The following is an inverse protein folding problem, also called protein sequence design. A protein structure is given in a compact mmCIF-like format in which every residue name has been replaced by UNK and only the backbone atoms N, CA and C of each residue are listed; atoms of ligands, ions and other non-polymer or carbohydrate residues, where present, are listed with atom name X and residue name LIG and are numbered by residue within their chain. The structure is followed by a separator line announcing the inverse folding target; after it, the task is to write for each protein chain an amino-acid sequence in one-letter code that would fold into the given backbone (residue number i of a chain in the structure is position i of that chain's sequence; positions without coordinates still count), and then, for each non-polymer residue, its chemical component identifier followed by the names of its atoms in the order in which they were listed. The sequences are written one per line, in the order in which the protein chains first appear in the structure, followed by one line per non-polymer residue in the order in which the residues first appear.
data_IF_237535049701
#
_entry.id   IF_237535049701
#
_cell.length_a   1.000
_cell.length_b   1.000
_cell.length_c   1.000
_cell.angle_alpha   90.00
_cell.angle_beta   90.00
_cell.angle_gamma   90.00
#
_symmetry.space_group_name_H-M   'P 1'
#
loop_
_entity.id
_entity.type
_entity.pdbx_description
1 polymer ?
#
# COMPACT_ATOMS: atom_id res chain seq x y z
N UNK A 1 22.71 5.59 16.29
CA UNK A 1 22.07 4.33 17.19
C UNK A 1 21.72 3.57 16.07
N UNK A 2 20.49 4.15 15.53
CA UNK A 2 20.05 3.33 14.45
C UNK A 2 21.04 3.02 13.25
N UNK A 3 21.79 3.67 12.80
CA UNK A 3 23.03 3.42 11.63
C UNK A 3 23.77 2.07 12.32
N UNK A 4 23.94 2.13 13.31
CA UNK A 4 24.79 1.10 13.80
C UNK A 4 24.33 -0.02 14.23
N UNK A 5 23.28 -0.15 14.53
CA UNK A 5 22.49 -1.49 14.71
C UNK A 5 22.55 -2.18 13.05
N UNK A 6 22.03 -1.21 12.51
CA UNK A 6 21.79 -1.61 10.95
C UNK A 6 23.14 -1.99 10.24
N UNK A 7 24.05 -1.69 10.16
CA UNK A 7 25.29 -2.42 10.21
C UNK A 7 26.12 -3.36 10.64
N UNK A 8 25.77 -3.68 12.32
CA UNK A 8 25.77 -4.60 12.43
C UNK A 8 25.19 -5.86 12.12
N UNK A 9 24.03 -5.56 12.55
CA UNK A 9 22.88 -6.55 12.58
C UNK A 9 22.59 -7.13 11.10
N UNK A 10 22.85 -6.33 10.41
CA UNK A 10 21.94 -6.34 8.83
C UNK A 10 23.08 -6.63 7.65
N UNK A 11 23.19 -7.70 7.18
CA UNK A 11 24.71 -8.26 6.00
C UNK A 11 23.85 -7.30 4.88
N UNK A 12 24.95 -6.68 4.09
CA UNK A 12 24.61 -6.52 2.97
C UNK A 12 23.45 -5.13 2.98
N UNK A 13 23.27 -4.40 4.13
CA UNK A 13 22.76 -3.67 4.52
C UNK A 13 22.18 -2.19 3.55
N UNK A 14 22.89 -2.32 2.46
CA UNK A 14 22.76 -1.26 1.46
C UNK A 14 21.81 -1.88 0.75
N UNK A 15 21.89 -2.83 0.35
CA UNK A 15 20.77 -3.63 -0.46
C UNK A 15 19.36 -4.07 -0.66
N UNK A 16 18.88 -2.58 0.25
CA UNK A 16 17.34 -3.16 0.54
C UNK A 16 16.42 -3.41 -0.79
N UNK A 17 16.70 -3.61 -2.00
CA UNK A 17 15.73 -4.04 -2.40
C UNK A 17 15.45 -5.85 -2.93
N UNK A 18 16.68 -6.06 -2.04
CA UNK A 18 16.98 -7.72 -2.06
C UNK A 18 15.66 -8.24 -0.37
N UNK A 19 15.00 -9.24 -0.83
CA UNK A 19 14.05 -9.23 0.16
C UNK A 19 14.68 -9.95 1.23
N UNK A 20 15.71 -10.77 1.17
CA UNK A 20 16.68 -11.23 2.37
C UNK A 20 17.07 -9.87 3.09
N UNK A 21 17.48 -9.00 2.47
CA UNK A 21 18.09 -8.04 3.49
C UNK A 21 17.07 -7.09 4.30
N UNK A 22 15.62 -7.19 3.24
CA UNK A 22 14.44 -6.63 3.65
C UNK A 22 14.21 -7.11 4.93
N UNK A 23 13.57 -8.21 5.21
CA UNK A 23 13.54 -9.17 5.97
C UNK A 23 14.31 -8.99 7.27
N UNK A 24 15.86 -9.07 6.91
CA UNK A 24 16.80 -8.74 8.40
C UNK A 24 16.63 -7.43 8.60
N UNK A 25 16.21 -6.10 7.95
CA UNK A 25 15.29 -4.94 8.67
C UNK A 25 14.26 -5.11 9.18
N UNK A 26 13.49 -5.96 8.89
CA UNK A 26 12.30 -6.31 9.44
C UNK A 26 12.33 -6.89 10.53
N UNK A 27 12.70 -8.47 10.75
CA UNK A 27 13.37 -8.47 12.07
C UNK A 27 13.95 -7.52 12.88
N UNK A 28 14.91 -7.44 12.81
CA UNK A 28 15.80 -6.47 13.30
C UNK A 28 14.69 -5.35 14.22
N UNK A 29 14.18 -4.81 13.49
CA UNK A 29 13.20 -3.78 14.29
C UNK A 29 12.30 -4.24 14.94
N UNK A 30 11.65 -5.80 14.49
CA UNK A 30 10.93 -6.09 15.77
C UNK A 30 11.53 -6.57 16.84
N UNK A 31 12.45 -6.98 16.70
CA UNK A 31 13.47 -7.71 17.86
C UNK A 31 14.05 -6.45 18.98
N UNK A 32 13.99 -5.33 18.47
CA UNK A 32 14.60 -4.27 19.14
C UNK A 32 12.94 -3.76 20.16
N UNK A 33 11.64 -3.69 18.45
CA UNK A 33 10.43 -3.14 19.63
C UNK A 33 10.10 -4.34 20.71
N UNK A 34 10.35 -5.25 20.67
CA UNK A 34 9.85 -6.70 21.77
C UNK A 34 11.03 -6.07 22.90
N UNK A 35 12.31 -6.09 22.27
CA UNK A 35 13.01 -5.61 24.13
C UNK A 35 12.82 -4.33 24.97
N UNK A 36 12.27 -3.27 23.68
CA UNK A 36 12.04 -2.18 24.28
C UNK A 36 11.13 -2.15 25.35
N UNK A 37 9.67 -2.67 24.57
CA UNK A 37 8.39 -2.71 25.41
C UNK A 37 8.27 -3.69 26.06
N UNK A 38 9.43 -4.89 26.43
CA UNK A 38 9.18 -5.78 27.38
C UNK A 38 9.99 -4.84 28.68
N UNK A 39 11.06 -4.26 28.00
CA UNK A 39 12.00 -3.38 29.38
C UNK A 39 10.76 -2.52 30.13
N UNK A 40 10.01 -1.44 29.15
CA UNK A 40 9.48 -0.75 29.79
C UNK A 40 7.85 -1.25 30.44
N UNK A 41 7.38 -2.53 30.01
CA UNK A 41 6.97 -3.28 31.07
C UNK A 41 6.93 -3.55 32.42
N UNK A 42 8.24 -4.01 32.23
CA UNK A 42 9.22 -4.53 33.64
C UNK A 42 9.47 -3.62 34.35
N UNK A 43 9.96 -2.35 33.74
CA UNK A 43 10.13 -1.16 34.74
C UNK A 43 8.69 -0.43 35.33
N UNK A 44 8.03 0.23 34.64
CA UNK A 44 7.03 0.42 35.15
C UNK A 44 6.09 -0.77 35.74
N UNK A 45 5.91 -1.85 36.00
CA UNK A 45 5.18 -2.94 36.52
C UNK A 45 5.75 -2.81 37.68
N UNK A 46 6.84 -2.91 38.01
CA UNK A 46 7.69 -3.00 39.25
C UNK A 46 7.32 -1.66 40.03
N UNK A 47 7.59 -0.43 39.84
CA UNK A 47 7.34 0.85 40.44
C UNK A 47 5.96 0.96 40.47
N UNK A 48 5.43 0.75 39.50
CA UNK A 48 3.65 0.56 39.96
C UNK A 48 3.32 -0.21 40.74
N UNK A 49 4.30 -1.04 40.98
CA UNK A 49 3.37 -1.95 42.64
C UNK A 49 4.44 -1.79 44.08
N UNK A 50 5.45 -1.34 43.88
CA UNK A 50 6.10 0.16 45.18
C UNK A 50 5.42 0.59 45.01
N UNK A 51 4.98 1.46 44.24
CA UNK A 51 4.41 3.16 44.85
C UNK A 51 2.83 2.70 44.80
N UNK A 52 2.01 1.21 45.05
CA UNK A 52 0.58 1.12 44.27
C UNK A 52 -0.15 1.97 43.61
N UNK A 53 0.43 2.57 42.64
CA UNK A 53 -0.07 3.16 41.27
C UNK A 53 -0.69 2.62 40.29
N UNK A 54 -2.29 2.30 41.16
CA UNK A 54 -2.98 1.72 39.53
C UNK A 54 -2.92 2.43 38.32
N UNK A 55 -2.52 3.56 38.18
CA UNK A 55 -2.21 4.27 37.01
C UNK A 55 -0.91 3.73 35.98
N UNK A 56 0.02 3.78 36.37
CA UNK A 56 1.70 3.41 36.19
C UNK A 56 1.14 1.81 35.91
N UNK A 57 0.80 1.14 36.79
CA UNK A 57 0.77 -0.29 36.82
C UNK A 57 -0.12 -0.79 35.36
N UNK A 58 -1.31 0.15 35.13
CA UNK A 58 -1.93 -0.29 33.77
C UNK A 58 -1.68 0.42 32.56
N UNK A 59 -0.39 1.23 32.55
CA UNK A 59 0.25 1.94 31.75
C UNK A 59 1.64 1.08 31.46
N UNK A 60 1.76 0.29 32.37
CA UNK A 60 2.88 -1.27 32.04
C UNK A 60 2.15 -2.03 31.13
N UNK A 61 1.15 -2.22 31.46
CA UNK A 61 0.50 -3.23 30.37
C UNK A 61 0.02 -2.75 29.02
N UNK A 62 0.16 -1.62 28.90
CA UNK A 62 0.01 -0.44 27.50
C UNK A 62 1.56 -1.49 27.10
N UNK A 63 2.28 -1.54 27.38
CA UNK A 63 4.10 -1.97 26.84
C UNK A 63 4.02 -3.78 27.08
N UNK A 64 3.15 -4.06 27.33
CA UNK A 64 3.09 -5.45 27.27
C UNK A 64 2.25 -5.82 26.11
N UNK A 65 1.15 -5.23 25.54
CA UNK A 65 0.22 -5.56 24.50
C UNK A 65 1.31 -4.76 23.69
N UNK A 66 2.40 -3.71 23.35
CA UNK A 66 2.86 -3.20 22.06
C UNK A 66 4.04 -4.32 21.72
N UNK A 67 4.58 -5.03 23.05
CA UNK A 67 5.64 -6.41 22.81
C UNK A 67 4.62 -7.18 22.37
N UNK A 68 3.76 -7.70 22.36
CA UNK A 68 2.99 -8.42 21.54
C UNK A 68 2.63 -8.15 19.91
N UNK A 69 2.27 -6.64 20.07
CA UNK A 69 2.15 -6.34 18.38
C UNK A 69 3.82 -6.68 18.05
N UNK A 70 4.58 -6.21 18.67
CA UNK A 70 6.25 -6.57 18.29
C UNK A 70 6.08 -7.76 17.69
N UNK A 71 5.75 -9.03 18.33
CA UNK A 71 6.12 -10.24 18.47
C UNK A 71 5.06 -10.43 17.01
N UNK A 72 3.97 -10.18 16.92
CA UNK A 72 3.48 -10.48 15.72
C UNK A 72 3.96 -10.28 14.58
N UNK A 73 4.74 -8.68 14.41
CA UNK A 73 5.06 -7.60 13.29
C UNK A 73 6.64 -8.86 12.67
N UNK A 74 7.43 -9.22 13.93
CA UNK A 74 8.32 -10.58 13.96
C UNK A 74 7.81 -11.78 13.36
N UNK A 75 7.08 -11.98 13.18
CA UNK A 75 5.84 -13.43 12.92
C UNK A 75 5.78 -13.02 11.60
N UNK A 76 4.93 -12.16 11.21
CA UNK A 76 4.67 -11.34 10.31
C UNK A 76 5.34 -11.00 8.92
N UNK A 77 6.59 -10.72 9.05
CA UNK A 77 8.03 -10.65 8.30
C UNK A 77 8.54 -11.14 7.77
N UNK A 78 9.04 -12.77 8.98
CA UNK A 78 10.04 -13.55 8.91
C UNK A 78 8.79 -14.69 8.38
N UNK A 79 7.62 -14.61 8.08
CA UNK A 79 6.38 -15.30 7.16
C UNK A 79 6.47 -14.65 5.70
N UNK A 80 6.46 -13.52 5.27
CA UNK A 80 6.12 -12.85 4.73
C UNK A 80 7.67 -13.11 3.59
N UNK A 81 8.95 -13.43 3.88
CA UNK A 81 10.13 -13.25 3.79
C UNK A 81 10.32 -14.85 3.00
N UNK A 82 9.51 -15.91 3.12
CA UNK A 82 9.46 -16.98 2.73
C UNK A 82 9.20 -17.48 1.29
N UNK A 83 9.90 -17.99 0.66
CA UNK A 83 9.78 -18.18 -0.70
C UNK A 83 8.26 -18.65 -1.30
N UNK A 84 8.45 -18.93 -2.54
CA UNK A 84 6.90 -19.21 -3.27
C UNK A 84 6.88 -20.51 -2.90
N UNK A 85 6.44 -21.89 -2.44
CA UNK A 85 6.13 -23.50 -2.08
C UNK A 85 4.77 -23.72 -2.96
N UNK A 86 4.63 -24.61 -2.82
CA UNK A 86 3.13 -25.64 -3.51
C UNK A 86 1.84 -25.23 -3.30
N UNK A 87 1.67 -24.77 -1.55
CA UNK A 87 0.47 -24.05 -1.60
C UNK A 87 0.67 -22.27 -1.76
N UNK A 88 1.52 -22.54 -1.79
CA UNK A 88 1.75 -20.43 -2.09
C UNK A 88 2.80 -19.81 -3.10
N UNK A 89 1.96 -20.79 -4.54
CA UNK A 89 3.38 -20.34 -5.58
C UNK A 89 3.57 -18.94 -5.84
N UNK A 90 2.44 -17.87 -5.60
CA UNK A 90 3.18 -16.42 -5.61
C UNK A 90 3.90 -15.87 -4.33
N UNK A 91 4.45 -16.80 -3.62
CA UNK A 91 4.90 -16.69 -2.61
C UNK A 91 4.15 -16.40 -0.98
N UNK A 92 4.71 -15.78 -0.13
CA UNK A 92 3.89 -15.28 1.00
C UNK A 92 4.15 -13.62 1.28
N UNK A 93 4.10 -12.93 0.56
CA UNK A 93 4.62 -11.63 0.93
C UNK A 93 3.01 -10.61 1.19
N UNK A 94 1.75 -11.25 1.19
CA UNK A 94 1.03 -10.51 1.79
C UNK A 94 0.49 -10.89 2.95
N UNK A 95 1.69 -11.84 3.70
CA UNK A 95 1.47 -12.06 4.91
C UNK A 95 1.94 -11.04 6.01
N UNK A 96 2.60 -10.34 4.97
CA UNK A 96 3.24 -8.49 5.92
C UNK A 96 1.80 -7.66 6.15
N UNK A 97 1.38 -7.60 4.96
CA UNK A 97 -0.32 -7.30 5.01
C UNK A 97 -1.30 -7.71 6.20
N UNK A 98 -1.77 -8.84 6.22
CA UNK A 98 -2.03 -9.34 7.13
C UNK A 98 -1.62 -8.90 8.47
N UNK A 99 -0.03 -9.29 8.96
CA UNK A 99 0.11 -8.86 10.00
C UNK A 99 -0.05 -7.27 10.57
N UNK A 100 0.14 -6.50 9.65
CA UNK A 100 -0.06 -5.04 10.04
C UNK A 100 -1.92 -4.74 10.36
N UNK A 101 -2.83 -5.55 9.51
CA UNK A 101 -4.06 -5.60 9.98
C UNK A 101 -4.37 -6.18 11.07
N UNK A 102 -3.83 -7.29 11.83
CA UNK A 102 -4.06 -7.83 13.19
C UNK A 102 -3.39 -6.72 13.70
N UNK A 103 -2.14 -6.11 13.93
CA UNK A 103 -1.57 -5.09 14.62
C UNK A 103 -2.69 -3.75 15.00
N UNK A 104 -3.28 -3.43 13.36
CA UNK A 104 -4.53 -2.11 13.44
C UNK A 104 -5.28 -2.44 14.39
N UNK A 105 -6.08 -3.98 14.68
CA UNK A 105 -7.08 -4.18 15.10
C UNK A 105 -6.75 -4.16 16.90
N UNK A 106 -5.65 -5.04 17.26
CA UNK A 106 -5.04 -4.47 18.66
C UNK A 106 -4.78 -3.07 19.00
N UNK A 107 -4.67 -2.15 18.18
CA UNK A 107 -4.43 -0.82 18.16
C UNK A 107 -6.10 -0.11 18.65
N UNK A 108 -6.97 -0.73 17.85
CA UNK A 108 -8.03 -0.37 18.08
C UNK A 108 -8.73 -0.60 19.11
N UNK A 109 -8.09 -2.27 19.69
CA UNK A 109 -8.88 -2.60 21.11
C UNK A 109 -8.26 -1.64 22.11
N UNK A 110 -7.07 -1.48 22.37
CA UNK A 110 -6.21 -0.66 23.18
C UNK A 110 -6.88 1.08 23.24
N UNK A 111 -7.24 1.10 22.36
CA UNK A 111 -7.91 2.78 22.04
C UNK A 111 -9.71 2.91 22.51
N UNK A 112 -10.00 1.73 21.95
CA UNK A 112 -11.55 1.33 22.85
C UNK A 112 -11.82 0.88 24.59
N UNK A 113 -10.27 0.27 24.70
CA UNK A 113 -10.17 0.01 26.23
C UNK A 113 -10.20 1.23 26.94
N UNK A 114 -9.38 2.46 26.51
CA UNK A 114 -8.91 3.54 27.20
C UNK A 114 -10.10 3.98 26.87
N UNK A 115 -11.18 4.06 25.86
CA UNK A 115 -12.36 5.28 25.90
C UNK A 115 -13.11 4.99 26.95
N UNK A 116 -13.18 3.56 27.22
CA UNK A 116 -13.86 2.85 28.52
C UNK A 116 -13.88 3.07 29.39
N UNK A 117 -12.43 3.42 29.94
CA UNK A 117 -11.86 3.46 31.04
C UNK A 117 -11.56 5.23 31.32
N UNK A 118 -11.43 6.21 30.45
CA UNK A 118 -11.69 7.67 30.30
C UNK A 118 -12.91 7.91 30.69
N UNK A 119 -14.08 7.24 30.08
CA UNK A 119 -15.53 7.46 30.67
C UNK A 119 -15.32 7.15 32.28
N UNK A 120 -15.11 6.32 32.50
CA UNK A 120 -15.10 5.86 33.78
C UNK A 120 -14.70 6.57 34.88
N UNK A 121 -13.56 7.15 34.87
CA UNK A 121 -13.00 7.82 35.36
C UNK A 121 -13.72 9.50 35.35
N UNK A 122 -14.63 9.68 34.49
CA UNK A 122 -15.17 11.03 34.65
C UNK A 122 -16.72 10.58 35.24
N UNK A 123 -17.55 9.19 35.20
CA UNK A 123 -18.34 9.06 35.96
C UNK A 123 -18.23 8.40 37.36
N UNK A 124 -16.84 8.25 38.10
CA UNK A 124 -16.19 7.85 39.18
C UNK A 124 -14.88 8.05 39.05
N UNK A 125 -14.68 9.99 39.98
CA UNK A 125 -13.07 10.38 39.38
C UNK A 125 -12.52 9.65 40.76
N UNK A 126 -11.85 8.61 40.16
CA UNK A 126 -10.46 8.15 41.22
C UNK A 126 -9.69 9.51 41.35
N UNK A 127 -9.40 8.72 42.83
CA UNK A 127 -8.34 9.87 43.30
C UNK A 127 -6.72 10.05 42.55
N UNK A 128 -6.38 10.75 41.89
CA UNK A 128 -5.05 10.77 41.36
C UNK A 128 -4.06 10.87 42.74
N UNK A 129 -3.14 9.82 42.40
CA UNK A 129 -1.94 9.66 43.43
C UNK A 129 -0.90 10.63 42.85
N UNK A 130 -0.34 12.22 42.91
CA UNK A 130 0.44 12.57 42.84
C UNK A 130 1.76 12.52 43.20
N UNK A 131 2.63 11.67 42.89
CA UNK A 131 4.23 11.13 43.26
C UNK A 131 5.06 11.21 41.58
N UNK A 132 6.30 12.14 42.55
CA UNK A 132 6.94 12.72 41.91
C UNK A 132 7.80 11.62 40.63
N UNK A 133 8.07 10.23 41.27
CA UNK A 133 8.92 8.90 40.98
C UNK A 133 8.00 8.48 39.67
N UNK A 134 6.76 8.38 40.01
CA UNK A 134 5.84 8.23 38.84
C UNK A 134 5.93 9.25 37.16
N UNK A 135 6.12 10.44 37.77
CA UNK A 135 6.45 11.19 36.47
C UNK A 135 7.57 11.09 35.66
N UNK A 136 8.65 11.19 36.68
CA UNK A 136 9.92 10.43 36.02
C UNK A 136 9.97 9.49 34.98
N UNK A 137 9.31 8.38 35.26
CA UNK A 137 9.38 7.45 34.82
C UNK A 137 8.46 7.62 33.76
N UNK A 138 7.57 7.98 33.43
CA UNK A 138 6.47 8.30 32.11
C UNK A 138 6.94 9.13 31.48
N UNK A 139 8.07 10.23 31.66
CA UNK A 139 8.80 11.09 30.64
C UNK A 139 9.78 10.08 30.14
N UNK A 140 10.52 9.21 30.73
CA UNK A 140 11.72 8.25 30.53
C UNK A 140 11.12 7.41 29.21
N UNK A 141 9.91 6.98 29.81
CA UNK A 141 9.13 5.91 28.80
C UNK A 141 8.71 6.93 27.72
N UNK A 142 8.77 7.81 27.48
CA UNK A 142 7.91 8.76 26.89
C UNK A 142 9.39 8.67 25.28
N UNK A 143 10.35 9.00 26.59
CA UNK A 143 12.08 9.28 25.68
C UNK A 143 12.23 7.80 25.01
N UNK A 144 12.00 6.33 25.33
CA UNK A 144 12.05 5.08 24.61
C UNK A 144 10.98 5.12 23.65
N UNK A 145 10.01 5.39 23.69
CA UNK A 145 9.05 5.73 22.89
C UNK A 145 9.02 6.96 21.58
N UNK A 146 9.35 8.00 21.86
CA UNK A 146 10.10 8.67 20.87
C UNK A 146 11.24 7.96 20.15
N UNK A 147 12.19 7.02 20.40
CA UNK A 147 12.99 6.70 20.02
C UNK A 147 13.06 5.56 19.40
N UNK A 148 11.63 4.83 19.49
CA UNK A 148 11.14 3.25 19.08
C UNK A 148 10.64 3.79 17.56
N UNK A 149 9.78 4.71 17.82
CA UNK A 149 8.99 5.24 16.95
C UNK A 149 9.88 6.20 15.73
N UNK A 150 11.06 6.94 16.44
CA UNK A 150 11.64 7.31 14.92
C UNK A 150 12.38 6.16 14.25
N UNK A 151 13.02 5.29 15.04
CA UNK A 151 13.87 3.79 14.76
C UNK A 151 13.00 3.28 13.29
N UNK A 152 11.61 2.72 14.25
CA UNK A 152 10.23 2.31 13.27
C UNK A 152 10.48 2.50 11.87
N UNK A 153 9.97 4.05 11.92
CA UNK A 153 9.57 5.45 10.89
C UNK A 153 10.79 5.48 9.67
N UNK A 154 12.12 5.45 10.52
CA UNK A 154 13.47 5.41 9.22
C UNK A 154 13.81 3.96 8.15
N UNK A 155 13.81 2.87 9.43
CA UNK A 155 13.31 1.58 9.01
C UNK A 155 12.12 1.06 8.04
N UNK A 156 11.60 1.55 7.87
CA UNK A 156 9.71 1.53 7.45
C UNK A 156 9.65 2.44 6.29
N UNK A 157 10.27 3.45 6.34
CA UNK A 157 10.21 4.57 5.07
C UNK A 157 11.73 3.74 3.78
N UNK A 158 12.43 3.11 4.88
CA UNK A 158 13.78 2.79 4.08
C UNK A 158 13.67 1.35 3.20
N UNK A 159 12.70 0.78 3.62
CA UNK A 159 12.39 -0.65 2.82
C UNK A 159 10.67 -0.86 2.58
N UNK A 160 10.15 0.26 2.92
CA UNK A 160 8.77 0.58 2.61
C UNK A 160 7.68 -0.61 3.01
N UNK A 161 8.18 -0.77 4.46
CA UNK A 161 7.17 -1.55 5.14
C UNK A 161 5.73 -1.16 5.84
N UNK A 162 4.73 -1.52 5.58
CA UNK A 162 3.39 -0.82 5.91
C UNK A 162 3.66 -1.52 7.88
N UNK A 163 3.45 -2.70 8.10
CA UNK A 163 4.30 -3.23 9.64
C UNK A 163 4.61 -2.20 10.16
N UNK A 164 6.07 -1.37 9.90
CA UNK A 164 6.83 -0.58 10.64
C UNK A 164 6.40 0.59 10.89
N UNK A 165 5.59 0.77 9.90
CA UNK A 165 5.13 2.59 9.70
C UNK A 165 3.28 2.26 10.83
N UNK A 166 3.18 1.10 11.19
CA UNK A 166 1.82 1.00 11.81
C UNK A 166 2.79 1.14 13.20
N UNK A 167 4.09 0.06 13.74
CA UNK A 167 4.60 0.48 15.06
C UNK A 167 5.09 1.89 15.38
N UNK A 168 5.43 2.88 14.38
CA UNK A 168 5.40 3.74 14.19
C UNK A 168 4.63 4.76 15.04
N UNK A 169 3.47 4.57 13.98
CA UNK A 169 2.07 5.38 14.61
C UNK A 169 1.80 4.51 16.50
N UNK A 170 1.88 3.42 16.24
CA UNK A 170 1.76 2.68 17.85
C UNK A 170 2.08 3.40 18.82
N UNK A 171 3.93 4.09 18.74
CA UNK A 171 4.70 4.61 19.30
C UNK A 171 4.22 5.85 19.58
N UNK A 172 3.88 6.77 18.60
CA UNK A 172 3.57 8.16 19.06
C UNK A 172 2.10 7.93 19.63
N UNK A 173 1.14 7.32 19.33
CA UNK A 173 -0.30 7.48 20.27
C UNK A 173 0.14 7.23 21.48
N UNK A 174 0.80 6.41 21.96
CA UNK A 174 1.45 6.39 23.23
C UNK A 174 2.47 7.36 24.12
N UNK A 175 2.87 8.28 22.90
CA UNK A 175 3.73 9.22 23.35
C UNK A 175 2.94 10.26 23.81
N UNK A 176 1.74 10.75 22.97
CA UNK A 176 0.76 11.32 23.30
C UNK A 176 -0.40 10.98 24.59
N UNK A 177 -0.46 9.71 24.37
CA UNK A 177 -1.22 9.31 25.56
C UNK A 177 -0.47 9.23 26.92
N UNK A 178 0.71 8.45 26.89
CA UNK A 178 1.45 9.05 27.99
C UNK A 178 1.73 10.84 28.20
N UNK A 179 1.90 11.74 27.53
CA UNK A 179 2.25 13.37 27.67
C UNK A 179 0.91 13.93 27.78
N UNK A 180 -0.04 13.59 27.34
CA UNK A 180 -1.57 13.50 27.92
C UNK A 180 -1.65 13.28 29.60
N UNK A 181 -1.48 12.19 29.97
CA UNK A 181 -1.05 11.66 31.22
C UNK A 181 -0.67 12.38 32.40
N UNK A 182 0.49 12.84 31.80
CA UNK A 182 1.25 13.75 32.57
C UNK A 182 1.09 15.27 32.75
N UNK A 183 0.24 15.89 31.89
CA UNK A 183 -0.51 16.87 31.92
C UNK A 183 -1.43 16.69 32.82
N UNK A 184 -2.06 15.89 33.00
CA UNK A 184 -3.45 15.54 33.57
C UNK A 184 -3.20 15.93 35.28
N UNK A 185 -2.10 15.18 35.48
CA UNK A 185 -1.29 14.59 36.57
C UNK A 185 -0.59 16.02 37.06
N UNK A 186 0.23 16.87 36.51
CA UNK A 186 0.72 18.52 36.42
C UNK A 186 -0.64 19.64 36.95
N UNK A 187 -1.81 19.38 36.06
CA UNK A 187 -2.89 19.97 36.54
C UNK A 187 -3.20 19.70 37.93
N UNK A 188 -3.88 18.47 37.73
CA UNK A 188 -4.28 17.95 39.14
C UNK A 188 -3.52 18.54 40.59
N UNK A 189 -2.48 18.59 40.04
CA UNK A 189 -1.64 19.12 41.26
C UNK A 189 -1.29 20.25 41.68
N UNK A 190 -1.80 21.34 40.36
CA UNK A 190 -1.90 23.15 40.80
C UNK A 190 -3.19 23.43 40.87
N UNK A 191 -4.05 22.84 40.37
CA UNK A 191 -5.85 23.24 40.61
C UNK A 191 -6.70 22.36 41.35
N UNK A 192 -6.35 21.12 41.97
CA UNK A 192 -7.13 19.65 42.09
C UNK A 192 -8.05 19.46 41.50
N UNK A 193 -8.28 19.95 40.17
CA UNK A 193 -9.29 19.25 39.34
C UNK A 193 -8.41 18.28 38.51
N UNK A 194 -9.52 16.65 38.36
CA UNK A 194 -8.92 16.06 37.49
C UNK A 194 -10.03 15.83 36.19
N UNK A 195 -9.04 15.94 35.41
CA UNK A 195 -9.28 16.08 34.16
C UNK A 195 -9.13 14.88 33.30
N UNK A 196 -8.23 14.31 33.46
CA UNK A 196 -7.88 12.74 32.92
C UNK A 196 -8.69 12.48 32.34
N UNK A 197 -9.85 11.81 32.99
CA UNK A 197 -10.52 10.95 31.94
C UNK A 197 -11.41 11.85 30.60
N UNK A 198 -11.10 13.25 30.80
CA UNK A 198 -11.52 14.22 29.39
C UNK A 198 -10.41 14.17 28.58
N UNK A 199 -9.05 14.57 28.62
CA UNK A 199 -8.08 13.88 27.95
C UNK A 199 -7.92 12.60 27.65
N UNK A 200 -8.53 11.79 28.42
CA UNK A 200 -8.16 10.62 27.87
C UNK A 200 -8.83 9.70 27.00
N UNK A 201 -10.26 10.57 26.73
CA UNK A 201 -11.69 10.32 25.83
C UNK A 201 -10.30 11.12 24.34
N UNK A 202 -10.38 12.21 24.30
CA UNK A 202 -9.48 12.75 23.32
C UNK A 202 -8.80 12.15 22.72
N UNK A 203 -7.63 11.62 23.91
CA UNK A 203 -6.19 10.63 23.34
C UNK A 203 -7.30 9.67 22.83
N UNK A 204 -7.93 8.85 23.31
CA UNK A 204 -8.60 7.41 22.73
C UNK A 204 -9.08 7.51 21.32
N UNK A 205 -9.58 8.78 21.13
CA UNK A 205 -10.79 8.82 19.97
C UNK A 205 -8.80 9.30 18.65
N UNK A 206 -8.11 9.72 18.73
CA UNK A 206 -6.74 9.87 18.34
C UNK A 206 -5.88 8.82 17.86
N UNK A 207 -6.30 7.81 18.68
CA UNK A 207 -5.41 6.31 18.98
C UNK A 207 -6.35 5.70 18.07
N UNK A 208 -7.31 5.74 17.82
CA UNK A 208 -8.77 5.09 17.11
C UNK A 208 -8.56 5.44 15.82
N UNK A 209 -8.62 6.70 15.34
CA UNK A 209 -8.66 7.18 14.09
C UNK A 209 -7.10 6.82 13.72
N UNK A 210 -6.08 6.68 14.26
CA UNK A 210 -5.01 6.03 13.64
C UNK A 210 -4.94 4.47 13.44
N UNK A 211 -5.60 3.36 14.56
CA UNK A 211 -5.83 2.11 13.94
C UNK A 211 -6.71 2.18 12.63
N UNK A 212 -7.72 3.16 12.59
CA UNK A 212 -8.66 2.92 11.71
C UNK A 212 -7.98 3.31 9.94
N UNK A 213 -6.92 3.93 10.20
CA UNK A 213 -6.02 4.83 9.20
C UNK A 213 -4.94 3.31 8.68
N UNK A 214 -4.33 2.83 9.70
CA UNK A 214 -3.27 1.87 9.45
C UNK A 214 -4.23 0.59 8.43
N UNK A 215 -5.42 0.35 8.90
CA UNK A 215 -6.42 -1.13 8.82
C UNK A 215 -6.81 -0.28 7.46
N UNK A 216 -7.21 0.33 6.94
CA UNK A 216 -7.50 1.31 5.04
C UNK A 216 -6.09 1.07 4.45
N UNK A 217 -4.95 1.64 4.92
CA UNK A 217 -3.51 1.34 4.07
C UNK A 217 -3.23 0.07 4.00
N UNK A 218 -3.62 -1.12 5.00
CA UNK A 218 -3.35 -2.31 4.43
C UNK A 218 -4.08 -2.92 4.06
N UNK A 219 -5.75 -2.45 3.57
CA UNK A 219 -6.59 -3.21 3.21
C UNK A 219 -6.61 -2.73 2.02
N UNK A 220 -5.86 -1.87 1.54
CA UNK A 220 -6.03 -1.32 0.14
C UNK A 220 -4.97 -2.38 -0.83
N UNK A 221 -3.78 -2.62 -1.01
CA UNK A 221 -2.86 -3.96 -1.26
C UNK A 221 -3.59 -4.97 -1.58
N UNK A 222 -4.75 -5.82 -0.19
CA UNK A 222 -4.96 -6.73 -0.12
C UNK A 222 -6.25 -6.90 -1.32
N UNK A 223 -7.37 -5.70 -1.67
CA UNK A 223 -7.81 -5.39 -2.15
C UNK A 223 -7.91 -5.30 -3.84
N UNK A 224 -6.84 -4.52 -3.78
CA UNK A 224 -6.34 -4.60 -5.29
C UNK A 224 -6.39 -3.09 -5.71
N UNK A 225 -5.37 -2.36 -5.11
CA UNK A 225 -4.83 -0.70 -5.22
C UNK A 225 -4.59 -0.57 -6.59
N UNK A 226 -4.90 0.86 -7.23
CA UNK A 226 -4.71 0.99 -8.60
C UNK A 226 -2.88 1.14 -8.22
N UNK A 227 -2.41 0.81 -9.44
CA UNK A 227 -0.93 1.03 -9.25
C UNK A 227 -0.17 2.67 -9.19
N UNK A 228 0.77 2.94 -8.63
CA UNK A 228 1.60 4.18 -8.97
C UNK A 228 1.86 4.39 -10.32
N UNK A 229 1.70 5.26 -10.72
CA UNK A 229 1.38 5.97 -11.88
C UNK A 229 3.22 5.79 -12.44
N UNK A 230 3.83 6.36 -11.52
CA UNK A 230 5.57 5.69 -12.10
C UNK A 230 5.63 4.57 -12.62
N UNK A 231 5.14 3.46 -11.11
CA UNK A 231 5.55 2.03 -11.37
C UNK A 231 4.81 1.66 -12.90
N UNK A 232 3.83 2.25 -13.04
CA UNK A 232 3.10 1.92 -14.57
C UNK A 232 3.66 2.33 -15.66
N UNK A 233 3.91 2.99 -15.65
CA UNK A 233 5.06 3.87 -16.52
C UNK A 233 6.51 3.58 -17.12
N UNK A 234 7.12 3.08 -16.04
CA UNK A 234 8.45 2.36 -15.58
C UNK A 234 8.23 0.62 -16.11
N UNK A 235 7.29 -0.17 -16.26
CA UNK A 235 6.80 -1.60 -16.78
C UNK A 235 6.52 -1.36 -18.37
N UNK A 236 5.67 0.18 -18.59
CA UNK A 236 5.10 -0.03 -20.21
C UNK A 236 6.62 0.61 -20.73
N UNK A 237 7.52 1.83 -20.50
CA UNK A 237 8.73 2.19 -21.44
C UNK A 237 9.67 0.99 -21.29
N UNK A 238 9.35 0.02 -20.33
CA UNK A 238 10.64 -1.15 -20.44
C UNK A 238 10.10 -1.95 -21.11
N UNK A 239 8.74 -2.44 -21.57
CA UNK A 239 8.33 -3.33 -22.92
C UNK A 239 8.56 -2.73 -24.21
N UNK A 240 8.45 -1.32 -23.82
CA UNK A 240 8.13 -0.77 -25.53
C UNK A 240 9.27 -0.42 -26.09
N UNK A 241 10.50 -0.12 -25.04
CA UNK A 241 12.17 0.09 -25.59
C UNK A 241 12.38 -0.94 -26.18
N UNK A 242 11.81 -2.30 -26.49
CA UNK A 242 12.36 -3.35 -27.33
C UNK A 242 11.62 -3.19 -29.02
N UNK A 243 12.84 -3.41 -30.00
CA UNK A 243 12.49 -3.13 -31.13
C UNK A 243 11.63 -4.23 -31.82
N UNK A 244 10.37 -4.11 -32.55
CA UNK A 244 9.54 -5.17 -32.97
C UNK A 244 8.05 -4.98 -32.13
N UNK A 245 8.38 -4.06 -31.01
CA UNK A 245 7.30 -3.91 -29.95
C UNK A 245 7.04 -2.49 -30.62
N UNK A 246 5.39 -2.33 -31.35
CA UNK A 246 4.81 -0.93 -31.80
C UNK A 246 4.13 -0.19 -30.30
N UNK A 247 3.76 -0.96 -29.74
CA UNK A 247 2.65 -0.02 -28.68
C UNK A 247 2.54 -1.09 -27.68
N UNK A 248 1.83 -0.51 -26.58
CA UNK A 248 1.43 -1.72 -25.22
C UNK A 248 0.14 -0.95 -24.72
N UNK A 249 -0.88 -1.64 -24.49
CA UNK A 249 -2.14 -1.24 -23.52
C UNK A 249 -2.07 -2.59 -22.58
N UNK A 250 -3.39 -2.37 -21.99
CA UNK A 250 -3.83 -3.64 -20.48
C UNK A 250 -3.23 -3.87 -19.71
N UNK A 251 -2.06 -2.98 -19.60
CA UNK A 251 -1.26 -3.15 -17.97
C UNK A 251 -1.91 -3.34 -16.84
N UNK A 252 -2.08 -4.37 -16.27
CA UNK A 252 -2.25 -4.88 -15.34
C UNK A 252 -1.04 -5.63 -13.89
N UNK A 253 -0.96 -4.91 -13.01
CA UNK A 253 0.17 -5.00 -12.00
C UNK A 253 -0.41 -5.61 -10.46
N UNK A 254 -0.50 -6.63 -10.07
CA UNK A 254 -0.98 -7.13 -8.94
C UNK A 254 0.01 -7.06 -8.39
N UNK A 255 0.24 -6.86 -7.00
CA UNK A 255 0.95 -6.90 -6.08
C UNK A 255 0.61 -8.36 -4.77
N UNK A 256 1.45 -8.98 -4.49
CA UNK A 256 1.99 -9.73 -3.84
C UNK A 256 2.42 -10.25 -2.21
N UNK A 257 3.26 -8.68 -2.53
CA UNK A 257 3.92 -8.27 -1.08
C UNK A 257 4.86 -7.17 -1.85
N UNK A 258 5.03 -6.93 -0.48
CA UNK A 258 6.06 -5.33 -0.73
C UNK A 258 7.18 -5.64 -1.68
N UNK A 259 7.58 -6.46 -2.23
CA UNK A 259 8.84 -6.63 -3.70
C UNK A 259 8.50 -8.13 -4.00
N UNK A 260 7.32 -8.51 -4.65
CA UNK A 260 6.66 -9.53 -5.25
C UNK A 260 5.56 -8.60 -6.23
N UNK A 261 5.84 -8.52 -7.67
CA UNK A 261 4.83 -8.04 -8.03
C UNK A 261 4.42 -8.90 -9.18
N UNK A 262 3.58 -9.08 -9.73
CA UNK A 262 3.19 -9.77 -10.82
C UNK A 262 2.52 -8.88 -11.93
N UNK A 263 2.70 -8.98 -13.37
CA UNK A 263 2.10 -8.20 -14.11
C UNK A 263 1.38 -8.65 -15.59
N UNK A 264 0.46 -8.40 -16.24
CA UNK A 264 0.13 -8.92 -17.28
C UNK A 264 0.28 -7.55 -18.15
N UNK A 265 0.45 -7.67 -19.75
CA UNK A 265 0.18 -6.27 -20.69
C UNK A 265 0.16 -7.08 -22.03
N UNK A 266 -0.68 -6.05 -22.83
CA UNK A 266 -0.30 -6.85 -24.04
C UNK A 266 0.55 -5.52 -24.74
N UNK A 267 0.89 -6.52 -25.72
CA UNK A 267 2.16 -5.86 -26.90
C UNK A 267 1.76 -5.91 -27.76
N UNK A 268 1.82 -4.66 -28.43
CA UNK A 268 1.67 -5.43 -30.02
C UNK A 268 2.39 -5.06 -30.89
N UNK A 269 2.40 -6.32 -31.81
CA UNK A 269 3.62 -6.55 -32.65
C UNK A 269 2.71 -6.46 -33.95
N UNK A 270 3.78 -6.33 -35.44
CA UNK A 270 3.28 -6.48 -36.49
C UNK A 270 2.61 -7.64 -36.65
N UNK A 271 1.63 -7.66 -37.34
CA UNK A 271 0.61 -9.00 -38.11
C UNK A 271 1.75 -9.80 -38.99
N UNK A 272 2.44 -9.12 -39.55
CA UNK A 272 3.57 -9.97 -40.79
C UNK A 272 4.39 -10.60 -39.95
N UNK A 273 4.89 -10.23 -39.22
CA UNK A 273 6.01 -10.96 -38.22
C UNK A 273 6.02 -12.74 -38.49
N UNK A 274 7.41 -12.82 -38.20
CA UNK A 274 7.45 -14.42 -37.54
C UNK A 274 6.60 -14.78 -36.77
N UNK A 275 5.82 -15.94 -36.17
CA UNK A 275 5.56 -15.83 -35.10
C UNK A 275 6.14 -16.39 -34.23
N UNK A 276 7.42 -17.15 -34.64
CA UNK A 276 8.98 -18.13 -33.63
C UNK A 276 9.74 -16.99 -33.27
N UNK A 277 9.87 -15.61 -34.00
CA UNK A 277 10.71 -14.30 -33.98
C UNK A 277 9.67 -13.49 -32.94
N UNK A 278 8.62 -12.96 -32.80
CA UNK A 278 7.56 -12.83 -32.29
C UNK A 278 7.92 -13.08 -30.70
N UNK A 279 7.41 -14.35 -30.57
CA UNK A 279 7.72 -15.18 -29.47
C UNK A 279 9.09 -15.37 -28.55
N UNK A 280 10.42 -15.43 -29.61
CA UNK A 280 11.59 -15.26 -29.14
C UNK A 280 11.69 -13.80 -28.45
N UNK A 281 11.36 -12.76 -29.21
CA UNK A 281 11.29 -11.19 -28.78
C UNK A 281 10.21 -11.39 -27.04
N UNK A 282 9.34 -11.80 -27.45
CA UNK A 282 8.49 -11.61 -25.72
C UNK A 282 9.10 -12.88 -24.98
N UNK A 283 9.60 -13.43 -25.01
CA UNK A 283 10.11 -14.32 -24.06
C UNK A 283 11.85 -13.59 -23.51
N UNK A 284 12.04 -13.03 -24.34
CA UNK A 284 13.02 -12.38 -23.51
C UNK A 284 13.32 -11.35 -23.04
N UNK A 285 11.72 -9.92 -23.12
CA UNK A 285 11.38 -9.12 -22.59
C UNK A 285 10.85 -9.55 -21.30
N UNK A 286 10.43 -10.93 -21.27
CA UNK A 286 9.30 -11.48 -19.89
C UNK A 286 10.98 -11.75 -18.99
N UNK A 287 12.01 -12.64 -19.30
CA UNK A 287 13.10 -12.55 -18.69
C UNK A 287 13.75 -11.46 -18.16
N UNK A 288 13.89 -10.68 -18.64
CA UNK A 288 14.96 -9.27 -18.35
C UNK A 288 13.86 -8.32 -17.49
N UNK A 289 12.84 -8.57 -17.54
CA UNK A 289 11.83 -7.79 -16.65
C UNK A 289 11.88 -8.66 -15.32
N UNK A 290 12.11 -9.59 -15.22
CA UNK A 290 12.43 -10.74 -13.72
C UNK A 290 13.63 -10.36 -13.56
N UNK A 291 14.65 -10.24 -14.23
CA UNK A 291 15.98 -9.86 -13.59
C UNK A 291 16.25 -8.24 -13.40
N UNK A 292 15.03 -6.98 -14.45
CA UNK A 292 15.92 -5.68 -13.92
C UNK A 292 14.75 -5.18 -13.56
N UNK A 293 13.61 -5.93 -13.44
CA UNK A 293 12.45 -5.19 -12.68
C UNK A 293 11.83 -5.58 -11.19
N UNK A 294 12.70 -7.28 -11.38
CA UNK A 294 11.99 -7.65 -10.51
C UNK A 294 10.28 -8.48 -10.34
N UNK A 295 9.76 -8.07 -11.61
CA UNK A 295 8.08 -8.29 -11.37
C UNK A 295 8.37 -10.00 -12.81
N UNK A 296 7.19 -10.51 -12.01
CA UNK A 296 7.04 -11.76 -13.07
C UNK A 296 5.74 -11.18 -14.31
N UNK A 297 6.85 -10.72 -15.31
CA UNK A 297 5.64 -10.63 -16.25
C UNK A 297 5.39 -11.09 -17.21
N UNK A 298 3.78 -11.05 -17.82
CA UNK A 298 3.05 -12.38 -19.25
C UNK A 298 2.82 -11.46 -20.08
N UNK A 299 3.42 -11.12 -20.78
CA UNK A 299 3.00 -10.43 -22.28
C UNK A 299 2.16 -11.24 -23.49
N UNK A 300 0.91 -10.89 -23.11
CA UNK A 300 0.06 -10.73 -24.47
C UNK A 300 0.46 -10.61 -25.63
N UNK A 301 1.01 -11.51 -26.67
CA UNK A 301 1.36 -10.52 -28.03
C UNK A 301 -0.28 -10.59 -28.95
N UNK A 302 -0.65 -9.08 -29.50
CA UNK A 302 -1.20 -8.93 -30.11
C UNK A 302 -1.05 -8.52 -31.46
N UNK A 303 -1.40 -8.97 -32.44
CA UNK A 303 -1.02 -8.59 -33.72
C UNK A 303 -1.49 -7.50 -34.14
N UNK A 304 -1.13 -6.52 -34.90
CA UNK A 304 -1.46 -4.96 -35.54
C UNK A 304 -1.19 -4.97 -37.03
N UNK A 305 -1.62 -4.89 -37.69
CA UNK A 305 -2.20 -4.79 -39.08
C UNK A 305 -1.40 -3.09 -39.38
N UNK A 306 0.12 -2.99 -40.02
CA UNK A 306 1.23 -2.45 -40.50
C UNK A 306 1.27 -1.69 -41.68
N UNK A 307 0.96 -2.99 -42.82
CA UNK A 307 1.19 -2.31 -44.09
C UNK A 307 0.34 -2.37 -44.68
N UNK A 308 -1.55 -2.21 -44.46
CA UNK A 308 -2.43 -1.82 -45.32
C UNK A 308 -2.96 -0.52 -44.84
N UNK A 309 -2.57 -0.25 -45.84
CA UNK A 309 -2.95 1.53 -46.04
C UNK A 309 -4.59 1.83 -45.46
N UNK A 310 -5.57 1.21 -45.99
CA UNK A 310 -6.92 1.41 -45.32
C UNK A 310 -7.05 1.05 -44.40
N UNK A 311 -6.34 -0.10 -43.58
CA UNK A 311 -6.77 -0.25 -42.18
C UNK A 311 -5.96 1.19 -41.28
N UNK A 312 -4.86 1.38 -41.58
CA UNK A 312 -4.30 2.60 -40.73
C UNK A 312 -4.82 3.96 -41.02
N UNK A 313 -5.43 4.44 -42.52
CA UNK A 313 -6.11 5.37 -42.39
C UNK A 313 -7.16 5.33 -41.66
N UNK A 314 -7.72 4.07 -41.46
CA UNK A 314 -8.79 3.95 -40.56
C UNK A 314 -8.91 4.35 -39.05
N UNK A 315 -7.88 3.72 -38.70
CA UNK A 315 -6.96 4.29 -37.37
C UNK A 315 -6.82 5.21 -36.93
N UNK A 316 -6.23 6.35 -38.12
CA UNK A 316 -5.80 7.32 -37.84
C UNK A 316 -7.24 8.25 -37.72
N UNK A 317 -8.22 7.71 -38.37
CA UNK A 317 -9.59 8.39 -38.53
C UNK A 317 -10.37 8.54 -37.00
N UNK A 318 -10.69 7.18 -36.62
CA UNK A 318 -10.90 6.59 -35.25
C UNK A 318 -10.09 7.26 -33.84
N UNK A 319 -8.62 7.56 -33.79
CA UNK A 319 -8.35 7.91 -33.02
C UNK A 319 -8.25 9.67 -33.26
N UNK A 320 -8.34 10.04 -34.03
CA UNK A 320 -8.23 11.69 -34.14
C UNK A 320 -9.83 11.80 -33.88
N UNK A 321 -10.81 10.90 -34.63
CA UNK A 321 -12.45 11.37 -34.42
C UNK A 321 -12.67 11.10 -32.29
N UNK A 322 -11.78 10.53 -31.81
CA UNK A 322 -12.11 9.84 -31.02
C UNK A 322 -11.23 11.13 -29.66
N UNK A 323 -9.80 12.14 -30.28
CA UNK A 323 -9.28 12.84 -29.38
C UNK A 323 -10.01 14.02 -29.19
N UNK A 324 -10.75 14.45 -30.65
CA UNK A 324 -11.54 15.67 -30.92
C UNK A 324 -12.45 15.79 -29.73
N UNK A 325 -13.17 14.54 -29.22
CA UNK A 325 -14.31 14.50 -28.44
C UNK A 325 -13.97 14.28 -26.96
N UNK A 326 -13.22 13.27 -27.05
CA UNK A 326 -12.29 13.54 -25.34
C UNK A 326 -10.78 13.38 -25.18
N UNK A 327 -9.76 14.38 -25.28
CA UNK A 327 -8.34 13.57 -25.51
C UNK A 327 -7.84 12.84 -24.19
N UNK A 328 -8.72 12.30 -23.22
CA UNK A 328 -8.30 11.75 -21.95
C UNK A 328 -8.58 10.06 -22.36
N UNK A 329 -9.48 9.83 -23.60
CA UNK A 329 -9.88 8.80 -24.21
C UNK A 329 -8.94 7.42 -24.81
N UNK A 330 -8.94 6.70 -25.04
CA UNK A 330 -7.99 5.64 -26.08
C UNK A 330 -8.89 4.60 -26.22
N UNK A 331 -8.23 4.31 -27.41
CA UNK A 331 -8.32 2.91 -28.58
C UNK A 331 -7.53 1.92 -28.67
N UNK A 332 -7.51 0.61 -27.92
CA UNK A 332 -6.96 -0.38 -28.70
C UNK A 332 -7.64 -1.63 -29.34
N UNK A 333 -6.76 -2.59 -29.99
CA UNK A 333 -7.19 -4.12 -31.25
C UNK A 333 -8.64 -3.80 -31.87
N UNK A 334 -8.02 -2.11 -32.34
CA UNK A 334 -8.69 -2.14 -34.07
C UNK A 334 -8.52 -3.17 -34.70
N UNK A 335 -9.74 -3.64 -35.36
CA UNK A 335 -9.55 -4.54 -36.49
C UNK A 335 -10.95 -3.83 -37.46
N UNK A 336 -10.21 -4.15 -38.60
CA UNK A 336 -11.43 -3.39 -39.70
C UNK A 336 -11.50 -4.73 -40.75
N UNK A 337 -12.89 -4.92 -40.66
CA UNK A 337 -13.57 -5.94 -41.63
C UNK A 337 -14.10 -5.49 -42.77
N UNK A 338 -13.85 -5.34 -44.05
CA UNK A 338 -14.20 -4.94 -45.13
C UNK A 338 -15.24 -5.69 -45.96
N UNK A 339 -16.55 -5.05 -46.07
CA UNK A 339 -17.69 -5.63 -46.72
C UNK A 339 -18.08 -5.22 -48.19
N UNK A 340 -18.74 -5.55 -48.78
CA UNK A 340 -18.94 -5.28 -49.93
C UNK A 340 -20.46 -3.80 -50.08
N UNK A 341 -20.43 -3.57 -48.49
CA UNK A 341 -21.78 -2.03 -48.65
C UNK A 341 -21.10 -1.85 -47.11
N UNK A 342 -20.77 -2.61 -46.05
CA UNK A 342 -20.34 -2.12 -44.83
C UNK A 342 -19.05 -2.17 -44.48
N UNK A 343 -18.09 -1.61 -43.32
CA UNK A 343 -17.22 -1.83 -43.21
C UNK A 343 -17.13 -1.98 -41.75
N UNK A 344 -17.09 -3.14 -40.98
CA UNK A 344 -17.33 -3.17 -39.23
C UNK A 344 -15.55 -2.83 -38.59
N UNK A 345 -15.90 -1.69 -37.99
CA UNK A 345 -14.64 -1.15 -37.53
C UNK A 345 -15.24 -2.16 -35.60
N UNK A 346 -14.28 -3.06 -34.73
CA UNK A 346 -14.05 -2.99 -33.84
C UNK A 346 -13.09 -2.77 -33.24
N UNK A 347 -13.50 -2.33 -31.89
CA UNK A 347 -12.64 -2.09 -31.40
C UNK A 347 -12.64 -1.96 -29.78
N UNK A 348 -11.76 -1.56 -28.92
CA UNK A 348 -11.95 -1.37 -27.10
C UNK A 348 -11.37 0.24 -27.04
N UNK A 349 -12.49 0.47 -25.72
CA UNK A 349 -12.34 2.15 -26.05
C UNK A 349 -12.46 2.59 -24.26
N UNK A 350 -11.24 2.73 -24.15
CA UNK A 350 -10.50 3.16 -22.75
C UNK A 350 -11.57 4.58 -22.32
N UNK A 351 -11.83 4.66 -21.39
CA UNK A 351 -12.20 5.59 -20.88
C UNK A 351 -12.26 5.69 -19.38
N UNK A 352 -12.31 7.06 -18.82
CA UNK A 352 -12.31 7.49 -17.62
C UNK A 352 -12.86 7.13 -16.60
N UNK A 353 -12.28 6.51 -15.42
CA UNK A 353 -13.38 5.61 -14.11
C UNK A 353 -14.42 6.97 -13.32
N UNK A 354 -14.68 7.69 -14.24
CA UNK A 354 -15.37 8.73 -13.53
C UNK A 354 -16.80 8.93 -14.20
N UNK A 355 -16.29 8.20 -15.71
CA UNK A 355 -17.54 8.43 -16.70
C UNK A 355 -18.70 7.51 -16.33
N UNK A 356 -19.74 8.09 -15.97
CA UNK A 356 -20.73 6.83 -15.42
C UNK A 356 -21.92 6.25 -16.97
N UNK A 357 -23.00 5.48 -17.09
CA UNK A 357 -23.39 5.18 -17.88
C UNK A 357 -23.84 5.75 -18.99
N UNK A 358 -24.20 7.02 -18.31
CA UNK A 358 -25.07 7.70 -19.53
C UNK A 358 -24.17 8.47 -20.45
N UNK A 359 -22.48 8.80 -19.58
CA UNK A 359 -21.88 9.59 -20.05
C UNK A 359 -21.27 8.46 -21.35
N UNK A 360 -20.79 7.16 -21.20
CA UNK A 360 -20.56 6.25 -21.45
C UNK A 360 -20.81 6.12 -22.91
N UNK A 361 -22.65 5.97 -22.96
CA UNK A 361 -23.50 5.84 -24.08
C UNK A 361 -23.51 6.89 -24.80
N UNK A 362 -23.08 8.09 -24.33
CA UNK A 362 -23.33 9.17 -24.66
C UNK A 362 -22.15 9.23 -25.76
N UNK A 363 -21.01 8.80 -25.39
CA UNK A 363 -19.51 9.28 -25.90
C UNK A 363 -19.59 8.39 -27.60
N UNK A 364 -19.89 6.99 -26.73
CA UNK A 364 -20.06 5.79 -27.82
C UNK A 364 -20.78 6.39 -28.63
N UNK A 365 -22.31 6.91 -28.94
CA UNK A 365 -22.68 7.50 -29.90
C UNK A 365 -22.32 8.77 -30.54
N UNK A 366 -21.74 9.36 -29.83
CA UNK A 366 -21.60 10.57 -30.40
C UNK A 366 -20.19 9.99 -31.55
N UNK A 367 -18.99 9.08 -30.82
CA UNK A 367 -17.82 8.87 -32.00
C UNK A 367 -18.51 7.79 -33.21
N UNK A 368 -19.78 6.70 -32.96
CA UNK A 368 -20.42 6.27 -33.96
C UNK A 368 -21.11 7.46 -35.07
N UNK A 369 -21.80 8.40 -34.36
CA UNK A 369 -21.99 9.29 -35.59
C UNK A 369 -21.23 9.79 -36.48
N UNK A 370 -20.25 10.61 -35.61
CA UNK A 370 -18.80 11.29 -36.51
C UNK A 370 -18.02 10.03 -37.84
N UNK A 371 -17.99 8.82 -37.22
CA UNK A 371 -17.22 8.20 -38.03
C UNK A 371 -18.29 7.92 -39.36
N UNK A 372 -19.78 7.61 -38.87
CA UNK A 372 -20.39 7.68 -40.27
C UNK A 372 -20.13 9.12 -40.82
N UNK A 373 -19.90 10.04 -40.38
CA UNK A 373 -20.12 11.55 -41.40
C UNK A 373 -18.80 11.32 -42.08
N UNK A 374 -17.82 10.25 -41.54
CA UNK A 374 -16.49 10.03 -42.34
C UNK A 374 -16.86 9.67 -43.48
N UNK A 375 -17.24 7.96 -43.20
CA UNK A 375 -17.29 7.62 -43.97
C UNK A 375 -19.13 6.60 -43.92
N UNK A 376 -19.91 6.49 -44.94
CA UNK A 376 -21.57 6.08 -44.39
C UNK A 376 -21.21 4.67 -44.16
N UNK A 377 -20.42 3.93 -45.04
CA UNK A 377 -20.43 2.51 -44.04
C UNK A 377 -19.59 2.00 -42.82
N UNK A 378 -19.07 2.69 -42.37
CA UNK A 378 -18.61 2.28 -41.30
C UNK A 378 -19.36 1.95 -40.38
N UNK A 379 -19.63 0.86 -39.15
CA UNK A 379 -20.57 0.57 -38.64
C UNK A 379 -19.73 0.01 -37.28
N UNK A 380 -19.60 0.37 -36.36
CA UNK A 380 -18.96 0.22 -34.92
C UNK A 380 -19.43 -0.55 -33.78
N UNK A 381 -18.64 -1.32 -33.41
CA UNK A 381 -18.54 -2.42 -32.39
C UNK A 381 -17.60 -2.15 -31.29
N UNK A 382 -18.23 -1.34 -30.56
CA UNK A 382 -17.20 -0.66 -29.31
C UNK A 382 -17.47 -1.61 -27.84
N UNK A 383 -16.55 -2.22 -27.36
CA UNK A 383 -16.43 -2.39 -26.23
C UNK A 383 -16.12 -1.12 -25.19
N UNK A 384 -16.29 -0.87 -23.93
CA UNK A 384 -16.52 0.17 -23.16
C UNK A 384 -15.24 -0.61 -22.15
N UNK A 385 -14.10 -0.09 -21.95
CA UNK A 385 -13.33 -0.15 -20.75
C UNK A 385 -12.82 0.76 -19.60
N UNK A 386 -12.05 0.38 -18.49
CA UNK A 386 -11.17 1.43 -18.07
C UNK A 386 -9.89 1.33 -17.79
N UNK A 387 -9.06 2.19 -17.63
CA UNK A 387 -7.44 2.27 -17.64
C UNK A 387 -7.76 1.53 -15.73
N UNK A 388 -6.60 0.74 -15.82
CA UNK A 388 -6.22 0.31 -14.64
C UNK A 388 -5.04 1.49 -13.81
N UNK A 389 -4.58 2.58 -14.28
CA UNK A 389 -3.54 3.59 -13.78
C UNK A 389 -4.16 4.39 -12.86
N UNK A 390 -3.55 4.75 -11.97
CA UNK A 390 -4.28 5.40 -10.69
C UNK A 390 -4.28 7.22 -11.39
N UNK A 391 -5.71 7.60 -10.97
CA UNK A 391 -5.63 9.21 -11.39
C UNK A 391 -5.39 10.04 -10.18
N UNK A 392 -4.52 10.78 -10.99
CA UNK A 392 -3.11 11.76 -9.79
C UNK A 392 -4.13 13.08 -9.50
#
# INVERSE_FOLDING_TARGET
MTEFLVRHFVKDYEAVEKSAVRTAYGVLASMVGIVCNVFLFLVKFIVGLLLHSVSVTADAFNNLSDAASSIISFIGVKMAGKPADKEHPFGHGRIEYIAALIVSFLVLEVGFTFLKDSVSKIRTPETLNFRLISVVILILSIGVKLWLGVFNKKLGKKIDSKVMMAVFTDSMGDVITTSATILSLVIFRLTGLNIDGIVGIGVALVVMWAGVGIAKDTLEPLIGEAIDPEEYDKVKHFVERYQGIEGTHDLIIHNYGPNQSMASIHAEVPNDADIEEAHELIDRIERDAVDELGILLVIHMDPIEMRDEQVMTVRGEVEAALKELDPQCSIHDLRVVNGMGQINLIFDMVVPFEYDEEEKNNLQLQLMEKLQEIDKRYQCVITMEHSYKAHV
#
